data_IF_595874195845
#
_entry.id   IF_595874195845
#
_cell.length_a   1.000
_cell.length_b   1.000
_cell.length_c   1.000
_cell.angle_alpha   90.00
_cell.angle_beta   90.00
_cell.angle_gamma   90.00
#
_symmetry.space_group_name_H-M   'P 1'
#
loop_
_entity.id
_entity.type
_entity.pdbx_description
1 polymer ?
#
# COMPACT_ATOMS: atom_id res chain seq x y z
N UNK A 1 0.13 14.64 5.56
CA UNK A 1 -0.49 14.67 3.87
C UNK A 1 -1.99 13.96 3.56
N UNK A 2 -2.16 14.54 2.57
CA UNK A 2 -3.15 13.49 1.96
C UNK A 2 -2.68 12.18 1.41
N UNK A 3 -3.52 11.22 1.68
CA UNK A 3 -3.56 9.85 1.41
C UNK A 3 -3.88 9.69 -0.20
N UNK A 4 -3.43 8.75 -0.81
CA UNK A 4 -3.56 8.31 -2.25
C UNK A 4 -3.63 6.95 -2.59
N UNK A 5 -4.47 6.51 -3.71
CA UNK A 5 -3.61 4.81 -3.41
C UNK A 5 -3.71 4.84 -5.22
N UNK A 6 -2.38 4.49 -5.31
CA UNK A 6 -2.10 4.38 -6.98
C UNK A 6 -1.82 3.09 -7.13
N UNK A 7 -0.92 3.17 -8.68
CA UNK A 7 -1.02 1.97 -9.36
C UNK A 7 -0.76 2.15 -10.88
N UNK A 8 -1.00 1.09 -11.43
CA UNK A 8 -0.20 1.02 -12.89
C UNK A 8 -2.36 0.51 -13.80
N UNK A 9 -2.56 1.52 -14.50
CA UNK A 9 -3.49 1.35 -15.36
C UNK A 9 -3.81 -0.62 -16.24
N UNK A 10 -2.89 -0.40 -16.76
CA UNK A 10 -2.79 -1.36 -17.55
C UNK A 10 -2.10 -2.86 -16.68
N UNK A 11 -2.05 -2.85 -15.77
CA UNK A 11 -1.67 -4.08 -15.15
C UNK A 11 -2.12 -4.26 -13.87
N UNK A 12 -3.21 -4.81 -13.71
CA UNK A 12 -4.10 -5.42 -12.17
C UNK A 12 -2.57 -6.07 -11.55
N UNK A 13 -1.81 -6.39 -11.78
CA UNK A 13 -1.25 -7.92 -11.14
C UNK A 13 0.08 -7.10 -10.31
N UNK A 14 -0.13 -5.99 -11.13
CA UNK A 14 1.13 -4.95 -10.47
C UNK A 14 1.05 -4.82 -8.57
N UNK A 15 -0.14 -4.60 -8.61
CA UNK A 15 -1.14 -4.11 -6.73
C UNK A 15 -1.32 -2.83 -6.76
N UNK A 16 -1.79 -2.70 -5.88
CA UNK A 16 -1.46 -0.72 -5.70
C UNK A 16 -1.30 -0.40 -4.30
N UNK A 17 -0.74 0.87 -4.22
CA UNK A 17 0.60 1.06 -3.08
C UNK A 17 -0.53 2.45 -2.54
N UNK A 18 0.06 2.84 -1.11
CA UNK A 18 -0.15 3.97 -0.69
C UNK A 18 0.57 4.77 -1.13
N UNK A 19 -0.08 6.12 -0.70
CA UNK A 19 1.43 6.99 -1.49
C UNK A 19 0.71 8.63 -0.47
N UNK A 20 1.54 9.31 0.28
CA UNK A 20 1.48 10.52 0.63
C UNK A 20 1.75 11.46 0.34
N UNK A 21 0.97 12.87 -0.37
CA UNK A 21 1.38 13.62 -1.02
C UNK A 21 0.45 14.96 -0.83
N UNK A 22 0.56 16.09 -1.07
CA UNK A 22 -0.39 17.25 -0.47
C UNK A 22 -1.03 17.41 -2.47
N UNK A 23 -0.59 17.27 -3.12
CA UNK A 23 -1.69 17.34 -4.17
C UNK A 23 -1.50 15.69 -5.27
N UNK A 24 -2.28 15.90 -5.87
CA UNK A 24 -2.43 14.19 -6.92
C UNK A 24 -1.41 14.50 -7.88
N UNK A 25 -0.81 15.57 -8.28
CA UNK A 25 0.47 15.56 -9.01
C UNK A 25 1.51 14.92 -8.53
N UNK A 26 1.93 15.41 -7.30
CA UNK A 26 2.57 15.11 -6.31
C UNK A 26 3.04 13.59 -6.33
N UNK A 27 1.89 12.94 -5.90
CA UNK A 27 1.80 11.46 -5.76
C UNK A 27 1.52 10.58 -6.98
N UNK A 28 1.28 11.24 -8.23
CA UNK A 28 1.56 10.51 -9.47
C UNK A 28 2.73 10.34 -9.18
N UNK A 29 3.55 11.45 -9.34
CA UNK A 29 5.39 11.07 -9.31
C UNK A 29 5.94 9.74 -8.39
N UNK A 30 5.41 10.09 -7.01
CA UNK A 30 5.22 9.10 -5.99
C UNK A 30 5.15 7.47 -6.58
N UNK A 31 4.04 7.32 -6.90
CA UNK A 31 3.65 6.36 -7.54
C UNK A 31 4.62 5.94 -9.03
N UNK A 32 5.03 6.68 -9.78
CA UNK A 32 6.11 6.47 -11.26
C UNK A 32 7.12 6.32 -10.27
N UNK A 33 7.56 6.84 -9.16
CA UNK A 33 9.12 6.04 -8.34
C UNK A 33 8.83 4.76 -8.71
N UNK A 34 8.01 4.71 -7.46
CA UNK A 34 7.71 3.21 -7.21
C UNK A 34 7.77 1.86 -7.79
N UNK A 35 6.51 2.05 -9.02
CA UNK A 35 6.44 1.32 -9.88
C UNK A 35 6.98 1.42 -10.92
N UNK A 36 8.09 1.85 -10.93
CA UNK A 36 9.02 2.38 -12.54
C UNK A 36 10.28 2.46 -11.99
N UNK A 37 10.89 1.17 -11.91
CA UNK A 37 12.58 0.99 -11.29
C UNK A 37 12.90 1.45 -12.96
N UNK A 38 12.78 0.51 -14.09
CA UNK A 38 13.75 0.88 -15.01
C UNK A 38 13.07 2.14 -15.96
N UNK A 39 12.32 2.69 -15.86
CA UNK A 39 12.02 3.88 -16.02
C UNK A 39 10.99 3.41 -17.53
N UNK A 40 10.55 2.68 -17.94
CA UNK A 40 10.27 2.01 -18.88
C UNK A 40 8.92 2.49 -19.48
N UNK A 41 7.81 2.57 -18.39
CA UNK A 41 6.39 2.95 -18.24
C UNK A 41 6.22 4.87 -18.68
N UNK A 42 4.76 4.54 -19.22
CA UNK A 42 4.88 6.52 -19.20
C UNK A 42 4.02 6.79 -18.62
N UNK A 43 3.61 8.09 -17.92
CA UNK A 43 3.03 8.48 -17.37
C UNK A 43 1.66 8.13 -17.24
N UNK A 44 1.52 8.13 -18.72
CA UNK A 44 -0.19 7.43 -18.64
C UNK A 44 -0.63 6.14 -18.10
N UNK A 45 0.43 5.45 -17.89
CA UNK A 45 0.42 4.03 -17.45
C UNK A 45 -0.33 4.49 -16.07
N UNK A 46 0.22 5.27 -15.51
CA UNK A 46 0.03 4.77 -13.28
C UNK A 46 -1.06 6.03 -13.37
N UNK A 47 -1.72 5.79 -12.36
CA UNK A 47 -2.56 6.87 -11.38
C UNK A 47 -2.44 6.99 -10.38
N UNK A 48 -3.26 7.62 -9.48
CA UNK A 48 -3.36 7.86 -8.13
C UNK A 48 -4.94 8.60 -7.78
N UNK A 49 -5.19 7.71 -7.10
CA UNK A 49 -6.88 8.47 -6.56
C UNK A 49 -6.66 8.97 -5.26
N UNK A 50 -7.52 9.68 -4.67
CA UNK A 50 -7.73 10.22 -3.25
C UNK A 50 -8.25 8.97 -2.57
N UNK A 51 -7.47 9.03 -1.69
CA UNK A 51 -8.15 7.57 -0.61
C UNK A 51 -7.99 8.27 1.14
N UNK A 52 -8.86 9.45 1.31
CA UNK A 52 -8.94 9.90 2.50
C UNK A 52 -8.60 8.81 3.95
N UNK A 53 -9.26 7.77 3.81
CA UNK A 53 -9.12 6.84 5.00
C UNK A 53 -7.73 6.84 5.80
N UNK A 54 -6.86 7.04 4.89
CA UNK A 54 -5.56 7.23 5.18
C UNK A 54 -4.66 8.22 5.72
N UNK A 55 -5.39 9.22 5.60
CA UNK A 55 -5.12 10.81 5.58
C UNK A 55 -4.45 10.63 6.97
N UNK A 56 -2.63 11.61 6.97
CA UNK A 56 -2.21 12.22 7.94
C UNK A 56 -1.48 10.61 8.90
N UNK A 57 -1.50 9.31 7.52
CA UNK A 57 -0.74 8.32 8.07
C UNK A 57 0.60 8.11 7.79
N UNK A 58 0.69 9.39 7.51
CA UNK A 58 2.71 9.32 6.91
C UNK A 58 3.66 8.50 7.81
N UNK A 59 3.63 9.55 9.08
CA UNK A 59 4.40 9.23 9.97
C UNK A 59 4.30 7.47 10.61
N UNK A 60 3.50 6.67 10.74
CA UNK A 60 3.26 5.59 10.98
C UNK A 60 4.52 4.68 10.38
N UNK A 61 4.79 3.49 10.99
CA UNK A 61 5.68 2.17 10.88
C UNK A 61 4.92 1.83 9.35
N UNK A 62 5.90 1.03 8.64
CA UNK A 62 5.61 0.25 7.62
C UNK A 62 4.58 -0.79 8.03
N UNK A 63 5.00 -1.62 9.24
CA UNK A 63 3.98 -2.38 9.84
C UNK A 63 2.56 -1.96 10.38
N UNK A 64 2.46 -0.65 11.11
CA UNK A 64 1.63 -0.14 11.22
C UNK A 64 0.56 0.38 10.45
N UNK A 65 1.18 1.27 8.96
CA UNK A 65 -0.01 1.36 8.15
C UNK A 65 -0.31 0.21 7.31
N UNK A 66 0.23 -1.14 7.26
CA UNK A 66 0.09 -2.26 6.65
C UNK A 66 -0.76 -3.29 7.58
N UNK A 67 -1.42 -2.74 8.86
CA UNK A 67 -2.62 -2.80 9.89
C UNK A 67 -3.09 -2.26 9.70
N UNK A 68 -3.09 -1.15 9.07
CA UNK A 68 -3.83 -0.45 8.90
C UNK A 68 -4.95 -0.66 7.49
N UNK A 69 -4.07 -1.05 6.76
CA UNK A 69 -4.83 -1.60 5.04
C UNK A 69 -5.20 -2.50 5.43
N UNK A 70 -4.70 -3.39 6.11
CA UNK A 70 -5.37 -5.07 6.16
C UNK A 70 -6.76 -4.68 7.03
N UNK A 71 -6.96 -3.94 8.30
CA UNK A 71 -8.88 -3.33 8.65
C UNK A 71 -9.28 -2.80 7.26
N UNK A 72 -8.63 -2.50 6.74
CA UNK A 72 -9.21 -1.92 5.57
C UNK A 72 -10.20 -2.79 4.46
N UNK A 73 -9.57 -3.71 4.23
CA UNK A 73 -9.76 -5.10 3.60
C UNK A 73 -9.11 -5.42 2.33
N UNK A 74 -7.38 -4.72 2.48
CA UNK A 74 -6.57 -4.96 2.01
C UNK A 74 -6.01 -6.48 1.77
N UNK A 75 -5.66 -6.97 0.58
CA UNK A 75 -5.04 -8.31 0.71
C UNK A 75 -3.64 -8.33 0.16
N UNK A 76 -2.48 -9.21 0.75
CA UNK A 76 -1.74 -9.06 1.09
C UNK A 76 -1.16 -10.74 0.38
N UNK A 77 -0.07 -10.95 -0.73
CA UNK A 77 0.04 -12.04 -1.09
C UNK A 77 0.64 -13.14 -0.48
N UNK A 78 0.93 -12.54 0.65
CA UNK A 78 2.01 -13.78 1.55
C UNK A 78 1.01 -14.64 1.87
N UNK A 79 1.41 -15.80 2.11
CA UNK A 79 0.11 -16.92 2.68
C UNK A 79 -0.13 -17.07 4.29
N UNK A 80 -1.39 -17.35 4.86
CA UNK A 80 -2.04 -17.27 5.99
C UNK A 80 -2.04 -16.02 6.45
N UNK A 81 -2.81 -15.05 5.68
CA UNK A 81 -3.63 -13.62 6.23
C UNK A 81 -4.25 -13.91 7.04
N UNK A 82 -4.25 -13.21 8.32
CA UNK A 82 -5.84 -13.44 9.09
C UNK A 82 -6.67 -12.80 8.42
N UNK A 83 -7.83 -13.40 8.73
CA UNK A 83 -8.95 -12.48 8.18
C UNK A 83 -9.48 -11.04 9.28
N UNK A 84 -9.22 -10.16 8.63
CA UNK A 84 -9.69 -8.75 9.33
C UNK A 84 -10.87 -8.67 9.97
N UNK A 85 -12.12 -9.80 9.48
CA UNK A 85 -13.24 -9.64 10.49
C UNK A 85 -13.16 -10.16 11.49
N UNK A 86 -12.49 -11.31 11.74
CA UNK A 86 -12.20 -12.52 13.26
C UNK A 86 -10.42 -12.07 13.87
N UNK A 87 -10.13 -11.28 13.33
CA UNK A 87 -8.82 -11.62 14.21
C UNK A 87 -8.21 -10.04 14.77
N UNK A 88 -7.48 -10.07 16.00
CA UNK A 88 -6.84 -9.02 16.29
C UNK A 88 -5.93 -8.74 15.83
N UNK A 89 -5.63 -7.29 16.27
CA UNK A 89 -4.21 -6.20 15.79
C UNK A 89 -3.09 -7.05 16.10
N UNK A 90 -3.04 -8.20 17.45
CA UNK A 90 -2.21 -8.58 17.54
C UNK A 90 -2.11 -10.02 16.80
N UNK A 91 -3.12 -10.24 16.33
CA UNK A 91 -2.89 -11.62 15.08
C UNK A 91 -2.37 -10.91 13.77
N UNK A 92 -2.21 -10.22 13.53
CA UNK A 92 -1.94 -9.64 12.14
C UNK A 92 -0.48 -9.19 12.61
N UNK A 93 0.29 -8.28 13.33
CA UNK A 93 1.40 -8.03 14.25
C UNK A 93 2.27 -9.63 14.33
N UNK A 94 1.24 -10.85 14.59
CA UNK A 94 2.38 -11.54 15.02
C UNK A 94 2.89 -12.06 13.32
N UNK A 95 1.75 -12.32 12.37
CA UNK A 95 1.72 -12.89 11.12
C UNK A 95 2.62 -12.07 10.07
N UNK A 96 2.80 -10.60 10.62
CA UNK A 96 3.60 -9.73 10.19
C UNK A 96 5.14 -10.08 10.49
N UNK A 97 4.91 -10.75 11.75
CA UNK A 97 6.65 -10.77 11.97
C UNK A 97 6.88 -12.28 11.59
N UNK A 98 6.57 -12.94 11.22
CA UNK A 98 6.27 -14.02 10.30
C UNK A 98 6.71 -14.17 8.90
N UNK A 99 6.01 -13.66 8.55
CA UNK A 99 6.16 -13.25 6.98
C UNK A 99 6.70 -12.03 6.39
N UNK A 100 7.02 -10.76 6.90
CA UNK A 100 7.52 -10.02 5.92
C UNK A 100 8.75 -9.29 6.48
N UNK A 101 9.34 -10.66 7.83
CA UNK A 101 10.61 -10.18 8.29
C UNK A 101 11.67 -10.74 7.65
N UNK A 102 11.01 -12.18 7.07
CA UNK A 102 12.13 -12.72 6.30
C UNK A 102 12.67 -13.79 6.91
N UNK A 103 11.99 -14.79 8.39
CA UNK A 103 12.05 -15.50 8.73
C UNK A 103 11.33 -16.87 8.75
N UNK A 104 12.11 -17.68 8.02
CA UNK A 104 11.45 -18.50 7.13
C UNK A 104 11.79 -20.29 7.76
#
# INVERSE_FOLDING_TARGET
MKAYIGGIHSNDDAGNIIVFAKTAKEAIKLVLQDQISDGRESYIDVYAKRYSIFDDMENLSRKELMKEQWRDGWWFSQSDLPDESESSDQDFYSWYERSMRGEQ
#
